data_IF_900375179208
#
_entry.id   IF_900375179208
#
_cell.length_a   1.000
_cell.length_b   1.000
_cell.length_c   1.000
_cell.angle_alpha   90.00
_cell.angle_beta   90.00
_cell.angle_gamma   90.00
#
_symmetry.space_group_name_H-M   'P 1'
#
loop_
_entity.id
_entity.type
_entity.pdbx_description
1 polymer ?
#
# COMPACT_ATOMS: atom_id res chain seq x y z
N UNK A 1 -1.21 18.27 7.79
CA UNK A 1 -1.91 17.50 7.18
C UNK A 1 -1.16 16.45 6.00
N UNK A 2 -0.24 15.90 5.86
CA UNK A 2 0.76 15.34 4.87
C UNK A 2 0.02 14.47 3.18
N UNK A 3 -0.76 13.53 4.01
CA UNK A 3 -1.52 12.80 2.87
C UNK A 3 -2.02 13.55 1.92
N UNK A 4 -2.75 14.65 2.47
CA UNK A 4 -3.89 15.67 2.09
C UNK A 4 -3.33 16.63 1.23
N UNK A 5 -2.09 17.06 1.81
CA UNK A 5 -1.43 18.16 0.69
C UNK A 5 -0.92 17.32 -0.52
N UNK A 6 -0.45 15.86 -0.59
CA UNK A 6 0.10 15.76 -1.41
C UNK A 6 -1.11 15.50 -2.30
N UNK A 7 -2.07 14.57 -2.29
CA UNK A 7 -3.30 14.53 -3.01
C UNK A 7 -3.98 15.46 -3.62
N UNK A 8 -4.48 16.57 -2.89
CA UNK A 8 -4.40 17.77 -3.55
C UNK A 8 -3.51 18.50 -4.48
N UNK A 9 -2.20 18.08 -4.22
CA UNK A 9 -1.22 18.63 -5.72
C UNK A 9 -1.26 17.78 -6.80
N UNK A 10 -1.29 16.20 -6.25
CA UNK A 10 -1.42 15.47 -7.27
C UNK A 10 -2.31 15.82 -8.36
N UNK A 11 -3.96 15.95 -7.86
CA UNK A 11 -4.97 15.75 -8.42
C UNK A 11 -5.80 17.41 -8.97
N UNK A 12 -4.87 18.36 -8.65
CA UNK A 12 -4.80 20.05 -9.38
C UNK A 12 -4.36 19.85 -10.72
N UNK A 13 -3.27 18.89 -11.28
CA UNK A 13 -2.59 18.69 -12.35
C UNK A 13 -3.93 18.30 -13.34
N UNK A 14 -5.46 17.96 -12.81
CA UNK A 14 -5.80 17.43 -13.64
C UNK A 14 -6.74 18.67 -14.72
N UNK A 15 -6.86 18.70 -15.96
CA UNK A 15 -7.18 20.02 -16.39
C UNK A 15 -8.83 20.13 -16.29
N UNK A 16 -9.71 18.70 -16.51
CA UNK A 16 -11.53 18.86 -16.46
C UNK A 16 -11.50 19.23 -14.60
N UNK A 17 -10.87 19.20 -13.93
CA UNK A 17 -11.44 19.07 -12.80
C UNK A 17 -12.24 20.13 -12.37
N UNK A 18 -13.07 19.88 -11.72
CA UNK A 18 -14.34 21.05 -10.49
C UNK A 18 -13.33 21.32 -9.54
N UNK A 19 -13.07 22.04 -9.04
CA UNK A 19 -11.98 22.71 -8.21
C UNK A 19 -13.26 22.05 -6.72
N UNK A 20 -12.59 21.45 -5.36
CA UNK A 20 -12.97 20.73 -4.01
C UNK A 20 -11.79 20.92 -3.52
N UNK A 21 -11.61 21.52 -2.17
CA UNK A 21 -10.33 21.48 -1.21
C UNK A 21 -10.88 20.02 -0.33
N UNK A 22 -10.34 19.33 -0.09
CA UNK A 22 -10.27 18.84 0.96
C UNK A 22 -9.58 19.06 1.79
N UNK A 23 -9.74 19.21 3.28
CA UNK A 23 -9.13 19.58 4.71
C UNK A 23 -9.64 18.39 5.95
N UNK A 24 -8.81 18.51 6.65
CA UNK A 24 -9.18 17.53 8.10
C UNK A 24 -8.24 18.24 8.63
N UNK A 25 -8.60 18.19 10.26
CA UNK A 25 -8.30 18.45 11.27
C UNK A 25 -7.23 17.94 12.18
N UNK A 26 -7.17 17.13 11.62
CA UNK A 26 -5.94 15.91 12.30
C UNK A 26 -4.64 15.77 12.50
N UNK A 27 -4.36 16.89 12.05
CA UNK A 27 -2.75 17.88 12.02
C UNK A 27 -2.18 17.21 10.69
N UNK A 28 -0.65 17.50 10.94
CA UNK A 28 0.51 16.91 10.55
C UNK A 28 0.80 15.70 10.92
N UNK A 29 0.34 14.71 10.39
CA UNK A 29 0.98 12.96 10.51
C UNK A 29 2.18 12.99 9.92
N UNK A 30 2.56 11.64 9.88
CA UNK A 30 3.81 11.35 9.33
C UNK A 30 3.79 11.76 7.98
N UNK A 31 5.54 11.69 7.55
CA UNK A 31 6.08 12.06 6.28
C UNK A 31 5.71 11.20 5.46
N UNK A 32 5.07 11.19 3.80
CA UNK A 32 5.22 10.41 2.75
C UNK A 32 6.68 9.93 2.47
N UNK A 33 7.05 8.47 2.44
CA UNK A 33 8.11 8.28 2.13
C UNK A 33 7.85 7.48 0.59
N UNK A 34 9.30 7.79 0.32
CA UNK A 34 9.45 6.84 -1.37
C UNK A 34 10.85 6.11 -0.80
N UNK A 35 10.38 4.70 -1.46
CA UNK A 35 11.31 4.24 -1.86
C UNK A 35 11.50 3.62 -3.11
N UNK A 36 12.98 3.29 -3.89
CA UNK A 36 12.44 2.71 -5.41
C UNK A 36 13.98 1.99 -4.99
N UNK A 37 13.03 0.28 -5.37
CA UNK A 37 13.63 -1.00 -5.46
C UNK A 37 14.64 -0.70 -6.36
N UNK A 38 15.91 -2.24 -7.03
CA UNK A 38 16.11 -2.26 -7.68
C UNK A 38 15.93 -3.28 -8.96
N UNK A 39 14.36 -4.25 -8.38
CA UNK A 39 13.92 -4.48 -9.01
C UNK A 39 12.41 -5.22 -7.98
N UNK A 40 11.66 -5.43 -8.81
CA UNK A 40 9.99 -5.97 -8.23
C UNK A 40 10.39 -6.91 -6.84
N UNK A 41 11.24 -7.86 -6.73
CA UNK A 41 11.54 -8.75 -5.55
C UNK A 41 11.70 -7.68 -4.54
N UNK A 42 13.04 -6.78 -4.91
CA UNK A 42 13.73 -6.04 -3.99
C UNK A 42 12.47 -5.06 -3.00
N UNK A 43 11.89 -4.47 -3.86
CA UNK A 43 10.31 -3.87 -3.48
C UNK A 43 9.59 -4.73 -2.22
N UNK A 44 9.32 -6.09 -2.76
CA UNK A 44 8.34 -6.60 -1.90
C UNK A 44 9.13 -7.14 -0.73
N UNK A 45 10.40 -6.94 -0.81
CA UNK A 45 10.95 -7.73 0.39
C UNK A 45 11.22 -6.24 1.86
N UNK A 46 11.49 -4.97 0.67
CA UNK A 46 11.29 -3.92 1.24
C UNK A 46 10.01 -3.79 2.53
N UNK A 47 8.92 -3.61 1.54
CA UNK A 47 7.18 -3.46 2.35
C UNK A 47 7.56 -4.42 3.29
N UNK A 48 7.85 -6.32 3.03
CA UNK A 48 8.03 -7.60 4.17
C UNK A 48 8.83 -6.42 5.07
N UNK A 49 9.70 -6.03 4.79
CA UNK A 49 10.65 -5.31 6.08
C UNK A 49 10.14 -4.18 7.27
N UNK A 50 9.60 -3.42 6.46
CA UNK A 50 8.55 -2.54 7.00
C UNK A 50 7.26 -2.80 7.50
N UNK A 51 6.41 -3.55 7.56
CA UNK A 51 5.46 -4.36 8.38
C UNK A 51 5.89 -4.96 9.33
N UNK A 52 7.20 -5.45 9.37
CA UNK A 52 7.99 -6.16 10.68
C UNK A 52 7.88 -4.95 11.07
N UNK A 53 8.89 -3.99 10.74
CA UNK A 53 9.42 -3.24 11.99
C UNK A 53 7.85 -2.42 12.29
N UNK A 54 6.73 -2.09 11.90
CA UNK A 54 5.87 -1.22 12.05
C UNK A 54 4.93 -2.32 13.51
N UNK A 55 4.59 -3.56 13.15
CA UNK A 55 4.62 -4.49 13.82
C UNK A 55 5.36 -4.57 15.63
N UNK A 56 6.38 -4.69 15.22
CA UNK A 56 7.62 -4.47 16.22
C UNK A 56 7.58 -2.83 17.60
N UNK A 57 7.25 -2.12 16.27
CA UNK A 57 7.47 -0.35 17.19
C UNK A 57 5.71 -0.68 17.60
N UNK A 58 5.16 -1.52 17.87
CA UNK A 58 3.52 -1.43 17.85
C UNK A 58 2.69 -0.49 17.00
N UNK A 59 2.93 -0.19 15.97
CA UNK A 59 2.62 1.55 15.21
C UNK A 59 0.90 1.08 14.35
N UNK A 60 0.95 -0.77 14.04
CA UNK A 60 0.65 -1.41 13.01
C UNK A 60 0.54 -2.80 12.75
N UNK A 61 -0.49 -3.30 13.12
CA UNK A 61 -0.52 -5.14 12.70
C UNK A 61 -0.59 -5.54 11.04
N UNK A 62 -0.62 -6.56 11.01
CA UNK A 62 -0.64 -7.15 9.33
C UNK A 62 -1.64 -6.88 8.75
N UNK A 63 -2.60 -6.94 9.64
CA UNK A 63 -4.20 -6.32 9.12
C UNK A 63 -4.78 -5.07 9.04
N UNK A 64 -4.17 -4.08 9.75
CA UNK A 64 -3.93 -2.68 9.24
C UNK A 64 -3.96 -1.78 8.37
N UNK A 65 -2.75 -3.01 7.52
CA UNK A 65 -2.08 -2.42 6.29
C UNK A 65 -2.34 -3.09 4.85
N UNK A 66 -2.70 -1.75 3.75
CA UNK A 66 -2.45 -1.95 2.57
C UNK A 66 -1.74 -1.81 1.36
N UNK A 67 -1.95 -2.38 0.92
CA UNK A 67 -0.91 -2.21 -0.99
C UNK A 67 -1.55 -2.76 -2.18
N UNK A 68 -1.53 -1.33 -2.61
CA UNK A 68 -1.94 -0.82 -3.72
C UNK A 68 -1.24 -1.16 -5.12
N UNK A 69 -1.74 -1.89 -5.83
CA UNK A 69 -0.63 -2.18 -7.29
C UNK A 69 -1.76 -1.65 -8.58
N UNK A 70 -1.16 -1.26 -9.78
CA UNK A 70 -1.65 -1.01 -11.04
C UNK A 70 -2.22 -2.49 -11.83
N UNK A 71 -1.77 -3.19 -11.46
CA UNK A 71 -2.01 -4.38 -12.48
C UNK A 71 -1.81 -5.97 -11.33
N UNK A 72 -2.80 -6.66 -11.85
CA UNK A 72 -2.76 -8.10 -11.10
C UNK A 72 -1.90 -8.35 -11.37
N UNK A 73 -0.89 -8.63 -12.29
CA UNK A 73 0.38 -9.15 -11.82
C UNK A 73 1.53 -8.76 -11.21
N UNK A 74 1.15 -7.58 -10.65
CA UNK A 74 2.06 -6.89 -9.47
C UNK A 74 2.06 -8.10 -8.30
N UNK A 75 0.88 -8.38 -8.51
CA UNK A 75 0.39 -9.10 -6.62
C UNK A 75 1.30 -10.22 -6.70
N UNK A 76 1.49 -11.04 -7.95
CA UNK A 76 2.37 -12.40 -7.30
C UNK A 76 3.83 -12.15 -6.66
N UNK A 77 4.59 -11.29 -6.76
CA UNK A 77 5.68 -11.24 -6.13
C UNK A 77 5.76 -10.85 -4.55
N UNK A 78 4.77 -10.07 -3.88
CA UNK A 78 4.59 -9.66 -3.00
C UNK A 78 3.73 -11.09 -2.43
N UNK A 79 3.00 -11.96 -2.99
CA UNK A 79 2.49 -13.17 -2.43
C UNK A 79 3.39 -14.12 -1.84
N UNK A 80 4.64 -14.28 -3.04
CA UNK A 80 5.85 -15.26 -2.74
C UNK A 80 6.27 -14.84 -2.12
N UNK A 81 6.26 -13.21 -1.59
CA UNK A 81 7.35 -12.94 -0.52
C UNK A 81 6.85 -13.08 0.95
N UNK A 82 5.26 -12.53 0.78
CA UNK A 82 5.05 -13.01 2.00
C UNK A 82 4.59 -14.45 2.40
N UNK A 83 4.02 -15.52 2.08
CA UNK A 83 4.32 -16.54 1.95
C UNK A 83 5.71 -17.29 2.65
N UNK A 84 6.62 -16.83 1.96
CA UNK A 84 8.05 -17.27 2.75
C UNK A 84 8.16 -16.71 3.63
N UNK A 85 7.31 -15.47 4.17
CA UNK A 85 7.98 -14.92 5.18
C UNK A 85 6.76 -14.79 6.75
N UNK A 86 5.70 -16.32 5.96
CA UNK A 86 4.58 -15.90 6.77
C UNK A 86 3.83 -15.20 7.58
N UNK A 87 3.63 -14.20 6.45
CA UNK A 87 2.79 -12.86 6.59
C UNK A 87 1.92 -12.86 6.24
N UNK A 88 0.44 -12.85 7.32
CA UNK A 88 -0.85 -12.93 6.79
C UNK A 88 -1.42 -12.42 5.71
N UNK A 89 -1.74 -12.40 4.55
CA UNK A 89 -2.31 -11.41 3.77
C UNK A 89 -3.15 -11.87 2.93
N UNK A 90 -4.01 -11.21 2.23
CA UNK A 90 -5.52 -11.25 1.20
C UNK A 90 -5.29 -10.34 0.51
N UNK A 91 -5.33 -11.32 -0.75
CA UNK A 91 -5.85 -10.45 -1.89
C UNK A 91 -7.44 -10.20 -2.38
N UNK A 92 -7.55 -8.94 -2.75
CA UNK A 92 -8.72 -8.09 -2.71
C UNK A 92 -9.15 -7.65 -4.22
N UNK A 93 -9.62 -7.80 -5.07
CA UNK A 93 -10.02 -7.19 -6.21
C UNK A 93 -9.98 -8.13 -7.38
N UNK A 94 -9.52 -9.17 -7.34
CA UNK A 94 -9.86 -10.81 -7.90
C UNK A 94 -11.26 -10.91 -7.40
N UNK A 95 -11.73 -11.03 -9.03
CA UNK A 95 -13.55 -12.05 -9.10
C UNK A 95 -13.42 -12.99 -8.61
N UNK A 96 -13.51 -13.41 -7.53
CA UNK A 96 -13.63 -14.81 -6.95
C UNK A 96 -14.36 -15.82 -7.68
N UNK A 97 -13.99 -16.19 -8.40
CA UNK A 97 -13.64 -17.35 -9.10
C UNK A 97 -12.86 -18.13 -9.98
N UNK A 98 -12.62 -18.76 -9.15
CA UNK A 98 -12.11 -20.08 -9.66
C UNK A 98 -11.80 -21.01 -8.52
N UNK A 99 -12.32 -22.09 -8.15
CA UNK A 99 -11.95 -23.60 -7.28
C UNK A 99 -11.90 -23.04 -6.00
N UNK A 100 -13.04 -23.53 -4.87
CA UNK A 100 -13.90 -24.90 -5.08
C UNK A 100 -12.70 -25.98 -4.46
N UNK A 101 -13.00 -25.55 -3.20
CA UNK A 101 -12.42 -26.88 -2.50
C UNK A 101 -11.00 -27.63 -2.67
N UNK A 102 -10.05 -27.70 -1.83
CA UNK A 102 -9.96 -28.87 -1.05
C UNK A 102 -8.98 -28.51 0.34
#
# INVERSE_FOLDING_TARGET
>A
QNILSAANAVISLNEARKEKNLWSDAGSGAKLMGFVGENEHHEAEYIRDELFRLEREGLSNFGQSAIFYRTNAQSRVFEEVFMRATIPYKVVGECAFMSGRK
#
